data_IF_496544999914
#
_entry.id   IF_496544999914
#
_cell.length_a   1.000
_cell.length_b   1.000
_cell.length_c   1.000
_cell.angle_alpha   90.00
_cell.angle_beta   90.00
_cell.angle_gamma   90.00
#
_symmetry.space_group_name_H-M   'P 1'
#
loop_
_entity.id
_entity.type
_entity.pdbx_description
1 polymer ?
#
# COMPACT_ATOMS: atom_id res chain seq x y z
N UNK A 1 40.77 19.41 9.55
CA UNK A 1 39.43 18.85 9.43
C UNK A 1 39.45 17.82 8.95
N UNK A 2 38.69 16.90 10.00
CA UNK A 2 38.54 15.24 9.27
C UNK A 2 37.25 15.44 8.28
N UNK A 3 37.36 14.62 7.36
CA UNK A 3 35.81 14.16 6.33
C UNK A 3 35.61 13.19 7.40
N UNK A 4 34.46 13.31 7.47
CA UNK A 4 33.12 12.47 7.78
C UNK A 4 33.07 11.59 6.71
N UNK A 5 32.95 10.37 6.48
CA UNK A 5 32.87 9.31 5.57
C UNK A 5 31.24 9.63 5.81
N UNK A 6 30.52 9.81 4.88
CA UNK A 6 28.90 9.49 4.73
C UNK A 6 29.19 8.06 3.66
N UNK A 7 28.66 7.20 4.35
CA UNK A 7 27.91 5.91 4.45
C UNK A 7 26.58 5.73 3.67
N UNK A 8 26.54 5.92 2.00
CA UNK A 8 25.38 5.55 1.63
C UNK A 8 24.45 3.89 1.23
N UNK A 9 23.93 3.61 1.93
CA UNK A 9 22.95 2.01 1.75
C UNK A 9 22.13 2.24 -0.06
N UNK A 10 22.43 0.91 -0.49
CA UNK A 10 21.71 0.88 -1.87
C UNK A 10 21.17 0.01 -1.41
N UNK A 11 19.49 0.38 -1.31
CA UNK A 11 18.39 -0.84 -1.13
C UNK A 11 18.10 -1.21 -3.15
N UNK A 12 18.47 -2.16 -2.99
CA UNK A 12 18.42 -2.54 -4.65
C UNK A 12 17.50 -3.90 -4.68
N UNK A 13 16.14 -3.78 -5.29
CA UNK A 13 14.99 -4.63 -5.81
C UNK A 13 15.83 -5.78 -6.19
N UNK A 14 15.80 -7.29 -6.48
CA UNK A 14 15.88 -8.26 -7.41
C UNK A 14 15.11 -7.94 -8.55
N UNK A 15 16.57 -8.08 -9.78
CA UNK A 15 15.86 -8.13 -11.01
C UNK A 15 14.15 -8.37 -11.62
N UNK A 16 13.89 -10.07 -10.97
CA UNK A 16 12.75 -10.46 -11.32
C UNK A 16 11.97 -9.12 -10.48
N UNK A 17 11.58 -8.79 -9.27
CA UNK A 17 10.70 -7.61 -9.03
C UNK A 17 10.82 -6.75 -9.82
N UNK A 18 11.84 -5.79 -10.56
CA UNK A 18 11.97 -4.76 -11.22
C UNK A 18 11.43 -5.13 -12.67
N UNK A 19 11.60 -5.92 -12.98
CA UNK A 19 10.68 -6.72 -14.61
C UNK A 19 8.89 -6.51 -14.26
N UNK A 20 8.86 -7.54 -13.11
CA UNK A 20 7.08 -7.49 -12.79
C UNK A 20 6.82 -6.49 -12.37
N UNK A 21 7.43 -5.37 -11.71
CA UNK A 21 7.20 -4.23 -11.71
C UNK A 21 6.69 -3.43 -13.27
N UNK A 22 6.91 -3.42 -13.91
CA UNK A 22 7.12 -3.02 -15.56
C UNK A 22 6.35 -4.01 -16.43
N UNK A 23 5.57 -5.02 -15.34
CA UNK A 23 5.00 -5.42 -16.36
C UNK A 23 2.75 -4.74 -16.46
N UNK A 24 2.40 -5.24 -17.73
CA UNK A 24 1.68 -5.01 -17.98
C UNK A 24 0.20 -5.28 -17.39
N UNK A 25 0.53 -6.50 -16.54
CA UNK A 25 -0.40 -6.74 -15.48
C UNK A 25 -0.29 -6.43 -14.62
N UNK A 26 -1.48 -5.51 -14.42
CA UNK A 26 -1.69 -4.72 -13.31
C UNK A 26 -1.66 -5.35 -11.60
N UNK A 27 -1.80 -6.90 -11.29
CA UNK A 27 -1.80 -7.75 -10.37
C UNK A 27 -0.42 -8.08 -10.48
N UNK A 28 0.25 -8.52 -11.31
CA UNK A 28 1.60 -8.58 -11.22
C UNK A 28 2.70 -7.18 -10.81
N UNK A 29 2.17 -6.26 -11.33
CA UNK A 29 3.09 -5.04 -10.98
C UNK A 29 2.86 -4.44 -9.54
N UNK A 30 1.31 -4.72 -9.23
CA UNK A 30 0.84 -4.66 -7.95
C UNK A 30 1.56 -4.99 -6.85
N UNK A 31 2.00 -6.52 -6.55
CA UNK A 31 2.58 -7.37 -6.27
C UNK A 31 4.06 -7.15 -5.90
N UNK A 32 4.42 -7.19 -7.27
CA UNK A 32 5.68 -6.47 -7.06
C UNK A 32 5.78 -5.21 -6.15
N UNK A 33 5.50 -3.88 -6.67
CA UNK A 33 5.40 -2.68 -6.20
C UNK A 33 5.20 -2.93 -4.12
N UNK A 34 4.42 -3.70 -3.82
CA UNK A 34 4.17 -4.08 -2.57
C UNK A 34 5.53 -4.72 -1.71
N UNK A 35 6.12 -5.48 -2.54
CA UNK A 35 7.44 -6.15 -2.38
C UNK A 35 8.70 -5.75 -2.64
N UNK A 36 8.72 -4.27 -2.80
CA UNK A 36 10.06 -3.65 -3.06
C UNK A 36 10.45 -3.41 -1.61
N UNK A 37 11.75 -3.20 -1.80
CA UNK A 37 12.39 -2.46 -0.57
C UNK A 37 11.86 -1.11 -0.44
N UNK A 38 11.80 -0.74 1.07
CA UNK A 38 11.26 0.56 1.69
C UNK A 38 12.43 1.28 1.92
N UNK A 39 12.16 2.96 1.97
CA UNK A 39 13.03 4.08 2.63
C UNK A 39 11.73 4.91 2.67
N UNK A 40 11.96 5.42 3.77
CA UNK A 40 11.91 6.81 4.91
C UNK A 40 12.14 8.14 4.28
N UNK A 41 11.27 8.89 3.60
CA UNK A 41 11.79 10.24 3.04
C UNK A 41 10.85 11.28 4.10
N UNK A 42 10.26 10.61 5.01
CA UNK A 42 9.74 11.40 6.46
C UNK A 42 10.74 12.24 7.27
N UNK A 43 10.62 13.45 7.66
CA UNK A 43 11.67 14.60 8.56
C UNK A 43 11.32 14.14 9.86
N UNK A 44 10.75 13.20 10.41
CA UNK A 44 9.88 12.71 11.26
C UNK A 44 10.18 11.46 11.30
N UNK A 45 10.40 11.14 12.87
CA UNK A 45 10.07 9.71 13.01
C UNK A 45 8.95 8.52 12.85
N UNK A 46 9.14 7.43 12.20
CA UNK A 46 7.63 6.96 11.74
C UNK A 46 6.77 7.05 12.98
N UNK A 47 5.56 6.58 12.92
CA UNK A 47 4.50 6.74 13.65
C UNK A 47 4.59 5.02 14.58
N UNK A 48 4.73 5.17 15.46
CA UNK A 48 4.15 3.53 16.34
C UNK A 48 2.98 2.89 16.17
N UNK A 49 3.27 1.61 15.47
CA UNK A 49 2.21 0.59 15.10
C UNK A 49 1.45 0.18 16.71
N UNK A 50 0.15 -0.35 16.92
CA UNK A 50 -0.46 -0.98 17.70
C UNK A 50 0.25 -2.14 17.56
N UNK A 51 0.64 -2.79 19.07
CA UNK A 51 1.34 -4.34 18.89
C UNK A 51 -0.28 -5.17 18.83
N UNK A 52 -0.58 -5.58 17.40
CA UNK A 52 -1.86 -6.26 17.32
C UNK A 52 -1.12 -7.87 16.52
N UNK A 53 -1.73 -8.49 16.56
CA UNK A 53 -1.47 -9.69 16.15
C UNK A 53 -1.72 -9.89 14.89
N UNK A 54 -0.64 -10.42 13.97
CA UNK A 54 -0.79 -10.10 12.25
C UNK A 54 -2.38 -10.66 11.75
N UNK A 55 -3.24 -9.16 11.84
CA UNK A 55 -4.43 -9.82 11.38
C UNK A 55 -4.84 -9.59 10.01
N UNK A 56 -3.74 -8.95 9.17
CA UNK A 56 -3.62 -8.97 7.27
C UNK A 56 -3.53 -7.31 7.09
N UNK A 57 -3.45 -6.87 5.93
CA UNK A 57 -3.06 -5.84 5.28
C UNK A 57 -4.21 -5.26 4.39
N UNK A 58 -4.12 -4.16 3.99
CA UNK A 58 -5.07 -3.78 3.37
C UNK A 58 -4.11 -2.58 2.35
N UNK A 59 -4.49 -2.70 1.02
CA UNK A 59 -3.88 -2.86 -0.32
C UNK A 59 -4.90 -1.34 -0.97
N UNK A 60 -4.17 0.34 -1.33
CA UNK A 60 -5.41 0.67 -2.08
C UNK A 60 -3.96 1.34 -3.25
N UNK A 61 -4.47 1.24 -4.54
CA UNK A 61 -3.62 1.65 -5.12
C UNK A 61 -4.70 2.95 -6.43
N UNK A 62 -4.27 3.55 -6.77
CA UNK A 62 -5.13 4.15 -7.63
C UNK A 62 -5.65 3.09 -8.82
N UNK A 63 -6.71 3.65 -9.74
CA UNK A 63 -7.12 3.06 -10.49
C UNK A 63 -6.55 2.68 -11.67
N UNK A 64 -5.93 1.30 -11.99
CA UNK A 64 -4.47 1.10 -12.97
C UNK A 64 -3.60 1.73 -12.69
N UNK A 65 -3.04 1.78 -11.95
CA UNK A 65 -1.62 2.29 -11.28
C UNK A 65 -1.32 1.06 -10.08
N UNK A 66 0.27 1.39 -10.78
CA UNK A 66 1.53 0.22 -9.67
C UNK A 66 2.44 1.28 -8.72
N UNK A 67 2.65 2.52 -9.42
CA UNK A 67 3.61 3.02 -9.02
C UNK A 67 3.41 3.99 -7.49
N UNK A 68 2.46 4.36 -7.34
CA UNK A 68 1.58 4.97 -5.39
C UNK A 68 1.05 4.21 -5.20
N UNK A 69 0.34 3.98 -3.91
CA UNK A 69 0.09 3.05 -3.38
C UNK A 69 -0.61 3.14 -1.82
N UNK A 70 -1.68 3.14 -0.93
CA UNK A 70 -1.56 2.70 0.34
C UNK A 70 -1.39 1.82 0.73
N UNK A 71 -0.58 1.46 1.76
CA UNK A 71 -0.92 -0.08 3.13
C UNK A 71 -1.39 0.42 4.47
N UNK A 72 -2.30 0.27 4.63
CA UNK A 72 -2.98 -0.10 5.78
C UNK A 72 -2.41 -1.17 6.60
N UNK A 73 -1.62 -1.40 7.76
CA UNK A 73 -1.58 -2.58 8.52
C UNK A 73 -1.38 -1.84 9.85
N UNK A 74 -2.52 -2.89 10.27
CA UNK A 74 -3.12 -2.19 11.78
C UNK A 74 -3.83 -0.90 12.13
N UNK A 75 -3.18 -0.27 12.00
CA UNK A 75 -3.70 1.13 12.62
C UNK A 75 -2.91 2.57 11.81
N UNK A 76 -1.59 2.04 11.35
CA UNK A 76 -0.80 2.84 10.40
C UNK A 76 -1.49 2.70 8.65
N UNK A 77 -1.89 4.16 8.36
CA UNK A 77 -1.87 3.80 6.79
C UNK A 77 -0.29 4.46 6.58
N UNK A 78 0.50 4.02 5.49
CA UNK A 78 1.44 4.63 5.07
C UNK A 78 1.24 4.41 3.54
N UNK A 79 1.80 6.05 2.81
CA UNK A 79 1.68 6.33 1.31
C UNK A 79 2.92 6.29 0.94
N UNK A 80 2.76 5.14 -0.33
CA UNK A 80 4.78 5.00 -0.86
C UNK A 80 4.63 5.82 -2.16
N UNK A 81 5.32 6.21 -2.74
CA UNK A 81 5.60 6.81 -4.16
C UNK A 81 6.90 5.47 -4.57
N UNK A 82 6.86 5.05 -6.32
CA UNK A 82 7.89 4.07 -6.31
C UNK A 82 8.68 4.90 -7.67
N UNK A 83 10.31 5.06 -6.74
CA UNK A 83 10.85 5.27 -8.11
C UNK A 83 12.52 4.35 -8.06
N UNK A 84 12.88 4.17 -9.08
CA UNK A 84 13.88 3.77 -9.26
C UNK A 84 14.13 1.74 -8.38
N UNK A 85 13.22 0.89 -8.59
CA UNK A 85 12.83 -0.09 -7.71
C UNK A 85 12.38 0.07 -6.49
N UNK A 86 12.27 1.00 -5.79
CA UNK A 86 12.36 1.55 -4.37
C UNK A 86 11.10 2.18 -3.79
N UNK A 87 10.30 1.76 -2.75
CA UNK A 87 9.00 2.21 -2.42
C UNK A 87 9.78 3.29 -0.99
N UNK A 88 9.11 4.73 -1.56
CA UNK A 88 9.46 5.53 -1.07
C UNK A 88 8.46 5.98 0.01
N UNK A 89 8.83 5.94 1.30
CA UNK A 89 7.38 6.57 2.31
C UNK A 89 7.62 8.00 2.29
N UNK A 90 5.91 8.35 1.89
CA UNK A 90 6.14 9.93 1.73
C UNK A 90 5.22 10.08 3.36
N UNK A 91 4.36 9.39 3.63
CA UNK A 91 3.26 9.86 4.68
C UNK A 91 2.88 8.71 5.29
N UNK A 92 2.59 9.59 6.54
CA UNK A 92 2.10 7.81 8.13
C UNK A 92 0.48 8.70 8.19
N UNK A 93 -0.35 8.04 8.10
CA UNK A 93 -1.90 8.47 9.27
C UNK A 93 -1.89 7.26 10.46
N UNK A 94 -1.96 7.83 11.51
CA UNK A 94 -2.70 6.68 12.79
C UNK A 94 -3.86 6.61 12.48
N UNK A 95 -4.67 5.64 12.43
CA UNK A 95 -6.25 5.59 12.03
C UNK A 95 -6.78 5.57 13.20
N UNK A 96 -7.97 6.66 13.52
CA UNK A 96 -9.11 6.17 14.76
C UNK A 96 -9.98 5.34 14.17
N UNK A 97 -9.99 4.07 14.66
CA UNK A 97 -11.16 3.51 14.31
C UNK A 97 -12.52 3.56 15.48
N UNK A 98 -12.50 4.54 16.57
CA UNK A 98 -13.08 5.06 17.23
C UNK A 98 -13.85 6.34 17.33
N UNK A 99 -13.81 6.82 15.84
CA UNK A 99 -14.26 8.26 15.58
C UNK A 99 -15.75 7.78 14.84
N UNK A 100 -16.33 8.75 15.85
CA UNK A 100 -17.88 8.52 14.89
C UNK A 100 -18.02 9.54 13.51
N UNK A 101 -17.07 10.19 13.39
CA UNK A 101 -17.36 10.95 11.91
C UNK A 101 -16.81 10.80 10.69
N UNK A 102 -17.01 10.37 9.74
CA UNK A 102 -16.21 9.85 8.77
C UNK A 102 -14.57 10.32 8.30
N UNK A 103 -13.91 10.28 7.28
CA UNK A 103 -13.06 10.82 6.81
C UNK A 103 -12.51 11.81 6.20
N UNK A 104 -11.81 12.33 6.20
CA UNK A 104 -10.91 13.38 5.66
C UNK A 104 -11.59 13.46 4.18
N UNK A 105 -11.86 14.59 3.65
CA UNK A 105 -12.45 14.35 1.99
C UNK A 105 -11.69 14.07 1.31
N UNK A 106 -10.13 14.25 1.26
CA UNK A 106 -9.21 14.31 0.45
C UNK A 106 -8.90 12.11 0.62
N UNK A 107 -8.88 11.94 1.87
CA UNK A 107 -8.58 10.34 1.80
C UNK A 107 -10.17 9.86 2.71
N UNK A 108 -11.32 9.42 1.79
CA UNK A 108 -12.45 8.84 1.71
C UNK A 108 -12.41 7.54 1.92
N UNK A 109 -11.32 7.44 1.91
CA UNK A 109 -10.87 5.56 2.05
C UNK A 109 -10.72 5.01 2.85
N UNK A 110 -10.13 6.03 3.73
CA UNK A 110 -9.55 5.26 5.57
C UNK A 110 -10.65 6.00 6.50
N UNK A 111 -10.51 5.41 7.60
CA UNK A 111 -11.03 5.89 8.80
C UNK A 111 -10.76 7.75 9.47
N UNK A 112 -10.81 8.12 10.15
CA UNK A 112 -10.30 9.50 10.78
C UNK A 112 -9.23 9.38 11.11
N UNK A 113 -7.97 9.90 11.44
CA UNK A 113 -6.65 10.29 11.93
C UNK A 113 -6.51 11.19 13.03
N UNK A 114 -5.89 9.96 13.65
CA UNK A 114 -5.30 10.45 15.54
C UNK A 114 -4.30 11.72 15.15
N UNK A 115 -3.26 10.86 13.96
CA UNK A 115 -1.66 12.14 14.19
C UNK A 115 -1.88 11.67 12.82
N UNK A 116 -0.71 12.67 11.73
CA UNK A 116 -0.02 12.06 10.79
C UNK A 116 1.06 13.10 10.39
N UNK A 117 2.05 12.17 9.74
CA UNK A 117 3.75 13.35 9.61
C UNK A 117 3.55 12.84 7.86
N UNK A 118 4.49 13.46 7.76
CA UNK A 118 4.57 13.90 6.19
C UNK A 118 3.50 14.69 5.43
N UNK A 119 3.74 14.60 4.04
CA UNK A 119 2.73 15.47 3.13
C UNK A 119 1.66 14.38 2.82
N UNK A 120 0.41 15.41 2.84
CA UNK A 120 -0.35 14.03 2.67
C UNK A 120 -0.99 14.23 0.83
N UNK A 121 -1.26 12.98 0.69
CA UNK A 121 -1.21 12.93 -0.69
C UNK A 121 -2.77 13.46 -1.37
N UNK A 122 -2.48 13.83 -2.14
CA UNK A 122 -3.99 14.65 -2.73
C UNK A 122 -4.87 13.73 -3.55
N UNK A 123 -5.93 12.84 -3.02
CA UNK A 123 -6.53 12.04 -3.47
C UNK A 123 -7.76 11.79 -3.50
N UNK A 124 -8.55 13.32 -3.42
CA UNK A 124 -9.70 13.77 -3.94
C UNK A 124 -10.43 13.65 -4.99
N UNK A 125 -9.94 13.37 -5.89
CA UNK A 125 -10.19 12.78 -7.19
C UNK A 125 -10.17 11.49 -7.64
N UNK A 126 -9.35 10.42 -6.26
CA UNK A 126 -8.77 9.36 -7.08
C UNK A 126 -10.29 7.93 -6.90
N UNK A 127 -9.90 7.12 -8.20
CA UNK A 127 -10.89 5.79 -7.80
C UNK A 127 -9.72 5.17 -7.84
N UNK A 128 -9.98 3.83 -6.67
CA UNK A 128 -9.05 3.09 -5.73
C UNK A 128 -9.53 1.91 -6.45
N UNK A 129 -8.30 0.90 -6.59
CA UNK A 129 -8.40 -0.64 -6.54
C UNK A 129 -7.84 -1.10 -4.94
N UNK A 130 -8.98 -1.26 -3.91
CA UNK A 130 -8.61 -1.89 -2.47
C UNK A 130 -8.48 -3.40 -2.86
N UNK A 131 -7.21 -3.96 -2.66
CA UNK A 131 -7.02 -5.08 -1.91
C UNK A 131 -7.11 -5.19 -0.43
N UNK A 132 -7.67 -6.64 0.50
CA UNK A 132 -7.64 -6.62 1.41
C UNK A 132 -7.36 -8.33 1.61
N UNK A 133 -5.92 -8.22 2.29
CA UNK A 133 -5.64 -9.64 2.55
C UNK A 133 -5.53 -9.98 3.94
N UNK A 134 -5.89 -11.44 4.30
CA UNK A 134 -5.97 -11.67 5.50
C UNK A 134 -4.53 -13.07 6.10
N UNK A 135 -3.81 -13.21 6.71
CA UNK A 135 -2.78 -13.91 6.93
C UNK A 135 -3.25 -14.84 7.58
N UNK A 136 -3.86 -14.89 8.05
CA UNK A 136 -4.54 -16.56 9.06
C UNK A 136 -5.47 -17.24 8.38
N UNK A 137 -5.91 -17.17 6.93
CA UNK A 137 -6.72 -17.18 6.15
C UNK A 137 -6.40 -17.60 4.79
N UNK A 138 -4.94 -16.67 4.31
CA UNK A 138 -4.66 -16.92 3.01
C UNK A 138 -5.78 -16.12 2.20
N UNK A 139 -6.12 -15.76 2.36
CA UNK A 139 -7.63 -14.74 1.37
C UNK A 139 -7.39 -13.43 0.71
N UNK A 140 -7.50 -13.02 -0.30
CA UNK A 140 -7.91 -11.89 -0.63
C UNK A 140 -9.31 -11.62 -1.11
N UNK A 141 -9.37 -10.63 -1.02
CA UNK A 141 -10.33 -9.47 -1.85
C UNK A 141 -10.37 -8.59 -2.45
N UNK A 142 -10.97 -8.04 -3.31
CA UNK A 142 -10.80 -6.60 -4.26
C UNK A 142 -12.02 -6.10 -3.96
N UNK A 143 -11.92 -4.40 -4.01
CA UNK A 143 -12.52 -3.60 -4.10
C UNK A 143 -12.27 -2.80 -5.16
N UNK A 144 -13.16 -1.81 -6.27
CA UNK A 144 -13.19 -0.68 -6.88
C UNK A 144 -13.97 0.30 -5.87
N UNK A 145 -13.07 1.50 -5.45
CA UNK A 145 -14.12 2.66 -4.89
C UNK A 145 -13.59 3.83 -5.40
N UNK A 146 -14.61 5.05 -5.76
CA UNK A 146 -14.65 6.11 -5.62
C UNK A 146 -15.40 7.38 -4.77
N UNK A 147 -15.25 8.29 -4.72
CA UNK A 147 -16.16 9.05 -3.77
C UNK A 147 -17.52 9.25 -4.08
N UNK A 148 -17.81 8.19 -2.96
CA UNK A 148 -19.73 7.85 -3.18
C UNK A 148 -20.01 6.39 -3.61
N UNK A 149 -19.55 6.14 -4.32
CA UNK A 149 -19.47 4.60 -4.90
C UNK A 149 -18.36 3.42 -4.83
N UNK A 150 -19.32 2.68 -4.95
CA UNK A 150 -18.69 1.15 -4.68
C UNK A 150 -19.10 0.20 -6.25
N UNK A 151 -18.58 -0.14 -7.06
CA UNK A 151 -19.26 -0.70 -8.10
C UNK A 151 -18.71 -1.88 -8.70
N UNK A 152 -17.20 -2.80 -8.22
CA UNK A 152 -16.85 -3.87 -8.72
C UNK A 152 -16.35 -4.30 -6.87
N UNK A 153 -16.64 -5.53 -7.20
CA UNK A 153 -16.25 -6.37 -5.87
C UNK A 153 -15.99 -8.15 -6.42
N UNK A 154 -14.90 -9.03 -5.30
CA UNK A 154 -14.40 -10.09 -5.73
C UNK A 154 -13.89 -10.41 -4.66
N UNK A 155 -13.89 -11.91 -4.58
CA UNK A 155 -13.01 -12.83 -3.72
C UNK A 155 -12.25 -14.00 -4.47
N UNK A 156 -11.20 -13.99 -3.68
CA UNK A 156 -10.01 -15.20 -3.90
C UNK A 156 -9.61 -16.12 -2.81
N UNK A 157 -9.43 -17.33 -2.53
CA UNK A 157 -8.76 -17.87 -2.04
C UNK A 157 -7.54 -18.31 -2.60
N UNK A 158 -6.39 -17.98 -1.84
CA UNK A 158 -4.67 -17.91 -2.11
C UNK A 158 -4.22 -19.13 -1.54
N UNK A 159 -3.57 -19.84 -2.75
CA UNK A 159 -2.59 -20.91 -2.28
C UNK A 159 -1.71 -20.78 -2.64
N UNK A 160 -0.43 -20.42 -1.70
CA UNK A 160 1.23 -19.86 -2.09
C UNK A 160 1.54 -21.09 -2.40
N UNK A 161 0.87 -22.28 -2.55
CA UNK A 161 1.76 -23.85 -3.51
C UNK A 161 1.00 -23.68 -5.18
N UNK A 162 -0.04 -22.96 -5.35
CA UNK A 162 -0.48 -23.07 -6.69
C UNK A 162 0.72 -22.45 -7.43
N UNK A 163 0.97 -22.99 -8.23
CA UNK A 163 1.69 -22.37 -9.85
C UNK A 163 1.74 -21.52 -9.86
N UNK A 164 0.44 -20.79 -10.11
CA UNK A 164 -0.33 -19.45 -10.45
C UNK A 164 -0.15 -18.30 -9.42
N UNK A 165 0.66 -18.51 -8.16
CA UNK A 165 0.32 -17.45 -6.86
C UNK A 165 1.57 -16.52 -7.59
N UNK A 166 1.11 -14.99 -7.57
CA UNK A 166 1.62 -13.98 -7.79
C UNK A 166 2.16 -12.98 -6.95
N UNK A 167 0.88 -13.52 -5.40
CA UNK A 167 1.34 -12.77 -4.10
C UNK A 167 -0.36 -12.82 -3.87
N UNK A 168 -0.28 -11.59 -2.87
CA UNK A 168 -1.35 -11.23 -2.07
C UNK A 168 -2.68 -10.04 -3.11
N UNK A 169 -2.14 -9.29 -4.31
CA UNK A 169 -3.06 -8.90 -4.50
C UNK A 169 -3.65 -9.35 -6.14
N UNK A 170 -4.82 -9.67 -6.05
CA UNK A 170 -5.03 -10.59 -7.46
C UNK A 170 -5.76 -9.51 -8.57
N UNK A 171 -5.94 -10.36 -9.65
CA UNK A 171 -6.47 -9.47 -10.33
C UNK A 171 -8.06 -9.00 -10.60
N UNK A 172 -8.68 -7.60 -10.98
CA UNK A 172 -9.46 -7.10 -11.20
C UNK A 172 -9.89 -7.20 -12.62
N UNK A 173 -11.33 -8.11 -12.73
CA UNK A 173 -11.82 -7.73 -14.22
C UNK A 173 -12.20 -6.72 -14.59
N UNK A 174 -12.60 -5.62 -13.89
CA UNK A 174 -13.43 -4.33 -14.32
C UNK A 174 -12.23 -3.49 -14.84
N UNK A 175 -11.09 -3.73 -14.62
CA UNK A 175 -10.04 -3.07 -14.76
C UNK A 175 -9.34 -3.15 -16.05
#
# INVERSE_FOLDING_TARGET
MERLLKTAFINKADPDIIADLKSSDLATARNAAAKLPYSSELKKPELDMLPVEMQGVDYYFPKGQSQRFFLVDNDIASYYEIRGGVKYLKWQGKLDYSAKAPANQKLFFLPALKAEIGKQPDTGNWTLAKFVFRYPSGVTSYRLLDRGQEWGEGYVELDNRAPGYKGEIVTIPEE
#
